data_IF_201578952911
#
_entry.id   IF_201578952911
#
_cell.length_a   1.000
_cell.length_b   1.000
_cell.length_c   1.000
_cell.angle_alpha   90.00
_cell.angle_beta   90.00
_cell.angle_gamma   90.00
#
_symmetry.space_group_name_H-M   'P 1'
#
loop_
_entity.id
_entity.type
_entity.pdbx_description
1 polymer ?
#
# COMPACT_ATOMS: atom_id res chain seq x y z
N UNK A 1 37.78 27.91 -5.64
CA UNK A 1 36.55 28.47 -5.74
C UNK A 1 35.26 27.30 -4.70
N UNK A 2 35.85 28.13 -3.37
CA UNK A 2 34.70 27.42 -2.46
C UNK A 2 33.62 28.17 -2.21
N UNK A 3 32.39 27.33 -2.60
CA UNK A 3 31.12 28.23 -2.36
C UNK A 3 30.53 27.36 -1.00
N UNK A 4 31.02 27.67 -0.01
CA UNK A 4 30.41 27.52 1.13
C UNK A 4 29.03 28.20 1.63
N UNK A 5 27.52 27.57 0.75
CA UNK A 5 26.80 28.21 1.42
C UNK A 5 26.64 28.82 3.39
N UNK A 6 26.21 29.29 3.58
CA UNK A 6 26.16 29.98 4.65
C UNK A 6 25.35 28.89 5.19
N UNK A 7 25.77 27.97 6.39
CA UNK A 7 24.10 27.69 6.61
C UNK A 7 23.74 28.40 7.55
N UNK A 8 22.44 28.21 6.76
CA UNK A 8 21.06 28.80 7.00
C UNK A 8 20.80 29.01 8.75
N UNK A 9 20.83 29.96 9.47
CA UNK A 9 21.02 30.13 11.04
C UNK A 9 19.40 30.27 11.18
N UNK A 10 18.75 28.93 11.77
CA UNK A 10 17.74 28.93 12.31
C UNK A 10 17.49 30.27 13.14
N UNK A 11 16.14 31.10 12.51
CA UNK A 11 15.65 32.26 13.12
C UNK A 11 14.57 32.01 13.85
N UNK A 12 14.84 31.60 15.34
CA UNK A 12 14.61 31.06 16.50
C UNK A 12 14.85 32.32 17.23
N UNK A 13 13.96 32.86 16.93
CA UNK A 13 13.52 33.89 18.28
C UNK A 13 12.54 33.55 18.97
N UNK A 14 12.56 32.56 19.86
CA UNK A 14 11.73 31.64 20.34
C UNK A 14 11.44 31.85 22.17
N UNK A 15 10.52 32.90 22.37
CA UNK A 15 10.53 32.89 23.91
C UNK A 15 9.37 31.88 24.66
N UNK A 16 10.33 31.81 25.69
CA UNK A 16 9.90 30.06 26.71
C UNK A 16 8.93 31.11 27.41
N UNK A 17 8.07 30.40 28.22
CA UNK A 17 7.40 31.23 29.70
C UNK A 17 7.24 29.85 30.71
N UNK A 18 7.71 29.39 31.73
CA UNK A 18 7.12 28.11 32.46
C UNK A 18 6.14 27.55 32.63
N UNK A 19 5.17 28.36 32.41
CA UNK A 19 3.82 27.81 31.76
C UNK A 19 3.48 27.81 30.33
N UNK A 20 4.36 28.07 29.06
CA UNK A 20 3.78 27.75 27.86
C UNK A 20 3.02 28.34 27.24
N UNK A 21 2.21 29.12 27.90
CA UNK A 21 0.78 29.91 27.43
C UNK A 21 1.24 31.54 26.70
N UNK A 22 0.57 31.47 25.30
CA UNK A 22 0.44 32.58 24.97
C UNK A 22 -1.09 32.85 24.74
N UNK A 23 -1.58 34.12 24.34
CA UNK A 23 -2.72 34.77 24.19
C UNK A 23 -2.75 35.26 22.53
N UNK A 24 -4.00 35.04 21.71
CA UNK A 24 -3.98 36.02 20.54
C UNK A 24 -5.44 36.09 20.02
N UNK A 25 -6.07 36.71 20.11
CA UNK A 25 -7.25 37.32 19.87
C UNK A 25 -8.43 36.34 20.67
N UNK A 26 -7.92 36.51 21.74
CA UNK A 26 -8.84 36.20 22.61
C UNK A 26 -8.63 34.29 22.93
N UNK A 27 -8.33 33.83 22.75
CA UNK A 27 -7.60 32.10 22.28
C UNK A 27 -6.16 31.90 22.96
N UNK A 28 -6.29 31.35 24.28
CA UNK A 28 -5.33 30.51 24.63
C UNK A 28 -4.40 29.60 23.94
N UNK A 29 -3.00 29.88 23.57
CA UNK A 29 -2.26 29.01 22.89
C UNK A 29 -1.38 28.17 23.64
N UNK A 30 -1.22 26.76 23.12
CA UNK A 30 -0.31 26.23 24.27
C UNK A 30 1.51 26.29 23.17
N UNK A 31 2.11 26.28 23.30
CA UNK A 31 3.71 25.91 23.25
C UNK A 31 3.99 23.92 22.89
N UNK A 32 4.43 24.00 21.51
CA UNK A 32 5.09 22.66 21.03
C UNK A 32 6.10 22.87 20.77
N UNK A 33 7.26 21.90 21.00
CA UNK A 33 8.39 21.65 20.65
C UNK A 33 8.20 21.15 18.86
N UNK A 34 8.16 21.43 17.56
CA UNK A 34 8.44 20.76 16.78
C UNK A 34 9.44 20.91 16.17
N UNK A 35 10.01 19.33 15.26
CA UNK A 35 11.12 18.94 15.08
C UNK A 35 10.75 18.52 13.63
N UNK A 36 11.30 18.82 12.63
CA UNK A 36 11.81 18.37 11.35
C UNK A 36 12.89 17.93 11.17
N UNK A 37 13.01 16.21 10.68
CA UNK A 37 14.08 15.68 10.72
C UNK A 37 13.67 15.06 9.20
N UNK A 38 15.20 15.25 8.72
CA UNK A 38 15.30 14.82 6.89
C UNK A 38 15.80 12.62 7.22
N UNK A 39 15.44 11.81 6.93
CA UNK A 39 16.04 11.04 7.12
C UNK A 39 16.39 10.48 5.72
N UNK A 40 17.82 9.70 5.20
CA UNK A 40 18.33 9.17 4.30
C UNK A 40 18.64 7.86 4.75
N UNK A 41 18.43 6.75 4.76
CA UNK A 41 18.91 5.20 5.32
C UNK A 41 18.88 4.41 3.91
N UNK A 42 19.83 3.66 3.77
CA UNK A 42 19.83 2.61 3.02
C UNK A 42 19.56 0.91 3.76
N UNK A 43 18.47 0.30 3.93
CA UNK A 43 18.05 -0.77 4.20
C UNK A 43 18.88 -2.18 4.30
N UNK A 44 19.74 -2.76 4.06
CA UNK A 44 20.64 -4.00 3.49
C UNK A 44 19.22 -4.93 3.08
N UNK A 45 18.33 -5.64 4.03
CA UNK A 45 17.36 -6.31 3.48
C UNK A 45 16.38 -5.95 2.51
N UNK A 46 15.98 -5.19 2.48
CA UNK A 46 15.28 -4.51 1.08
C UNK A 46 16.31 -4.53 0.14
N UNK A 47 17.77 -3.54 0.12
CA UNK A 47 18.10 -3.43 -0.87
C UNK A 47 17.92 -2.25 -1.30
N UNK A 48 17.08 -1.32 -0.29
CA UNK A 48 16.05 0.01 -0.97
C UNK A 48 17.08 1.37 -0.12
N UNK A 49 17.22 2.24 -1.08
CA UNK A 49 17.26 3.55 -0.39
C UNK A 49 16.15 3.95 0.07
N UNK A 50 16.28 4.49 1.05
CA UNK A 50 14.26 4.75 1.93
C UNK A 50 15.07 6.46 2.26
N UNK A 51 14.49 7.51 1.82
CA UNK A 51 14.78 8.57 2.09
C UNK A 51 13.16 10.06 2.12
N UNK A 52 13.06 10.02 3.31
CA UNK A 52 11.80 11.05 3.78
C UNK A 52 12.17 12.17 5.24
N UNK A 53 11.06 12.55 4.74
CA UNK A 53 11.12 13.82 6.05
C UNK A 53 10.36 12.94 7.31
N UNK A 54 10.43 12.95 8.66
CA UNK A 54 9.97 13.26 9.57
C UNK A 54 9.11 14.43 10.70
N UNK A 55 8.59 15.04 10.62
CA UNK A 55 7.87 16.07 10.95
C UNK A 55 6.96 15.78 12.59
N UNK A 56 7.02 16.53 13.35
CA UNK A 56 7.02 15.49 14.49
C UNK A 56 6.33 16.94 15.97
N UNK A 57 5.34 16.97 16.21
CA UNK A 57 5.62 17.98 17.40
C UNK A 57 5.06 17.51 18.84
N UNK A 58 5.99 17.80 19.73
CA UNK A 58 6.30 16.81 21.42
C UNK A 58 5.89 18.28 22.74
N UNK A 59 4.85 18.31 23.74
CA UNK A 59 5.02 19.22 24.42
C UNK A 59 6.43 19.63 24.72
N UNK A 60 6.21 20.80 25.04
CA UNK A 60 7.38 21.55 25.63
C UNK A 60 7.22 21.07 27.31
N UNK A 61 8.16 20.40 27.76
CA UNK A 61 8.25 20.12 28.69
C UNK A 61 9.69 19.89 29.56
N UNK A 62 10.27 20.90 30.85
CA UNK A 62 11.08 20.06 31.27
C UNK A 62 11.61 18.46 31.45
N UNK A 63 12.63 18.45 30.62
CA UNK A 63 12.90 16.41 30.62
C UNK A 63 14.18 16.71 31.60
N UNK A 64 14.29 15.11 32.28
CA UNK A 64 15.30 15.44 33.15
C UNK A 64 16.53 14.69 32.39
N UNK A 65 17.63 14.61 32.32
CA UNK A 65 19.28 14.53 31.79
C UNK A 65 18.72 13.32 30.87
N UNK A 66 18.60 12.59 31.54
CA UNK A 66 18.09 10.77 30.73
C UNK A 66 16.75 10.91 30.15
N UNK A 67 16.16 11.36 30.48
CA UNK A 67 14.28 11.54 30.10
C UNK A 67 13.94 11.80 28.53
N UNK A 68 13.01 11.08 28.40
CA UNK A 68 12.68 11.57 26.89
C UNK A 68 11.20 11.47 26.52
N UNK A 69 10.82 11.70 26.16
CA UNK A 69 9.02 11.62 25.47
C UNK A 69 8.92 10.48 25.09
N UNK A 70 7.75 9.96 26.15
CA UNK A 70 7.14 9.16 25.62
C UNK A 70 6.18 8.64 24.40
N UNK A 71 6.13 7.61 23.63
CA UNK A 71 5.35 7.66 22.19
C UNK A 71 3.73 8.56 22.19
N UNK A 72 3.21 7.88 23.08
CA UNK A 72 1.92 8.78 23.16
C UNK A 72 2.17 10.25 23.45
N UNK A 73 3.14 10.99 23.45
CA UNK A 73 3.22 12.43 23.58
C UNK A 73 4.00 13.01 22.42
N UNK A 74 4.32 11.97 21.44
CA UNK A 74 4.29 12.69 20.08
C UNK A 74 3.50 12.79 19.10
N UNK A 75 3.21 13.61 18.60
CA UNK A 75 2.09 14.11 17.61
C UNK A 75 2.90 13.85 16.27
N UNK A 76 2.29 13.23 14.92
CA UNK A 76 3.08 13.53 13.72
C UNK A 76 1.60 14.78 13.06
N UNK A 77 2.83 15.76 12.46
CA UNK A 77 2.65 17.00 11.95
C UNK A 77 1.96 16.62 10.36
N UNK A 78 1.31 17.54 9.73
CA UNK A 78 1.06 17.49 8.16
C UNK A 78 1.37 19.20 8.17
N UNK A 79 2.70 18.97 6.55
CA UNK A 79 3.49 20.51 6.52
C UNK A 79 2.00 21.30 5.90
N UNK A 80 0.69 20.59 5.37
CA UNK A 80 -0.25 21.61 4.57
C UNK A 80 -1.01 22.29 6.00
N UNK A 81 -0.96 21.52 6.92
CA UNK A 81 -1.50 22.42 8.45
C UNK A 81 -1.16 23.53 9.26
N UNK A 82 0.12 23.51 8.82
CA UNK A 82 1.31 24.43 9.61
C UNK A 82 1.52 25.92 8.63
N UNK A 83 1.23 26.88 9.89
CA UNK A 83 1.61 28.13 9.12
C UNK A 83 3.03 28.84 10.02
N UNK A 84 3.90 29.29 8.97
CA UNK A 84 5.29 30.09 9.51
C UNK A 84 4.75 31.23 9.97
N UNK A 85 3.30 32.23 9.95
CA UNK A 85 3.34 32.91 10.44
C UNK A 85 2.68 32.57 11.57
N UNK A 86 2.43 33.12 12.86
CA UNK A 86 1.87 33.27 14.34
C UNK A 86 0.30 33.91 13.68
N UNK A 87 -0.49 33.56 14.48
CA UNK A 87 -1.75 34.38 14.86
C UNK A 87 -2.09 35.70 14.78
N UNK A 88 -2.17 36.65 14.66
CA UNK A 88 -2.35 38.08 14.83
C UNK A 88 -2.41 38.35 16.45
N UNK A 89 -1.56 39.01 16.67
CA UNK A 89 -2.18 39.66 18.19
C UNK A 89 -1.32 38.50 19.23
N UNK A 90 -0.28 37.47 19.05
CA UNK A 90 0.18 36.39 20.21
C UNK A 90 1.27 37.86 21.09
N UNK A 91 0.28 38.06 22.04
CA UNK A 91 0.96 38.55 23.24
C UNK A 91 1.58 37.66 23.81
N UNK A 92 3.28 37.72 24.02
CA UNK A 92 3.98 36.58 25.35
C UNK A 92 3.77 37.44 26.91
N UNK A 93 3.53 36.10 27.48
CA UNK A 93 3.57 37.13 28.99
C UNK A 93 4.97 37.44 29.43
N UNK A 94 4.75 38.58 30.13
CA UNK A 94 5.89 39.72 30.54
C UNK A 94 6.89 38.80 31.27
N UNK A 95 6.45 37.31 31.84
CA UNK A 95 7.72 36.84 32.48
C UNK A 95 8.37 35.83 31.28
N UNK A 96 8.52 36.14 29.92
CA UNK A 96 9.43 35.36 28.86
C UNK A 96 11.11 35.54 29.23
N UNK A 97 11.30 33.71 29.80
CA UNK A 97 12.47 33.26 29.60
C UNK A 97 13.02 32.84 28.20
N UNK A 98 14.52 33.68 27.58
CA UNK A 98 14.83 33.68 26.71
C UNK A 98 15.13 32.07 26.51
N UNK A 99 14.83 31.55 25.02
CA UNK A 99 15.78 30.05 25.07
C UNK A 99 17.58 30.41 24.58
N UNK A 100 18.06 29.95 25.06
CA UNK A 100 19.98 29.90 25.15
C UNK A 100 19.89 29.02 23.92
N UNK A 101 20.91 29.22 23.22
CA UNK A 101 21.61 28.28 22.71
C UNK A 101 21.52 27.07 23.36
N UNK A 102 21.83 26.80 24.58
CA UNK A 102 22.48 25.94 25.18
C UNK A 102 20.80 24.88 25.34
N UNK A 103 19.79 25.42 25.38
CA UNK A 103 18.29 24.52 25.46
C UNK A 103 18.14 24.26 24.22
N UNK A 104 18.29 25.45 22.60
CA UNK A 104 18.23 24.91 21.42
C UNK A 104 19.10 23.46 21.75
N UNK A 105 20.16 23.10 21.78
CA UNK A 105 21.27 21.92 21.54
C UNK A 105 20.74 20.70 22.82
N UNK A 106 20.03 20.97 23.79
CA UNK A 106 20.02 20.18 24.67
C UNK A 106 17.96 19.09 23.34
N UNK A 107 17.41 20.54 23.51
CA UNK A 107 15.98 19.85 22.83
C UNK A 107 16.33 19.38 21.75
N UNK A 108 17.41 19.90 20.94
CA UNK A 108 17.54 19.04 19.58
C UNK A 108 18.05 17.60 19.82
N UNK A 109 19.02 17.24 20.09
CA UNK A 109 19.01 16.18 21.01
C UNK A 109 18.71 15.04 21.21
N UNK A 110 17.54 15.56 22.60
CA UNK A 110 16.78 15.18 22.72
C UNK A 110 15.59 14.83 21.83
N UNK A 111 15.32 15.09 20.43
CA UNK A 111 14.64 15.35 19.78
C UNK A 111 14.71 14.05 18.86
N UNK A 112 16.36 13.95 18.17
CA UNK A 112 16.47 13.06 17.59
C UNK A 112 16.72 11.86 18.82
N UNK A 113 16.90 12.03 19.88
CA UNK A 113 17.07 10.73 20.89
C UNK A 113 15.54 9.89 20.88
N UNK A 114 14.58 10.66 21.06
CA UNK A 114 13.35 10.25 21.21
C UNK A 114 12.74 9.66 20.28
N UNK A 115 13.16 10.29 18.80
CA UNK A 115 12.89 9.83 17.17
C UNK A 115 13.81 8.54 17.25
N UNK A 116 14.80 8.33 17.31
CA UNK A 116 15.67 6.88 17.32
C UNK A 116 15.14 5.84 17.96
N UNK A 117 14.19 6.42 19.05
CA UNK A 117 14.38 5.11 20.16
C UNK A 117 12.58 4.71 19.41
N UNK A 118 12.09 5.62 19.27
CA UNK A 118 10.62 5.44 18.90
C UNK A 118 9.86 5.00 17.76
N UNK A 119 9.93 6.03 16.71
CA UNK A 119 9.97 6.18 15.56
C UNK A 119 10.60 4.83 14.81
N UNK A 120 9.72 4.08 14.11
CA UNK A 120 9.99 3.11 13.21
C UNK A 120 9.56 3.38 11.79
N UNK A 121 10.26 3.05 10.92
CA UNK A 121 9.72 2.82 9.07
C UNK A 121 9.35 1.86 8.85
N UNK A 122 8.21 1.60 8.93
CA UNK A 122 7.26 0.50 8.72
C UNK A 122 7.24 0.29 6.48
N UNK A 123 7.63 -0.82 5.96
CA UNK A 123 7.31 -1.36 5.26
C UNK A 123 6.24 -2.61 4.83
N UNK A 124 5.86 -2.88 4.21
CA UNK A 124 5.43 -3.83 3.97
C UNK A 124 6.40 -5.13 2.96
N UNK A 125 6.17 -6.20 3.69
CA UNK A 125 7.07 -7.76 3.35
C UNK A 125 6.58 -8.99 3.03
N UNK A 126 6.42 -9.62 1.54
CA UNK A 126 6.21 -10.30 1.08
C UNK A 126 7.41 -11.55 1.15
N UNK A 127 7.12 -12.43 2.16
CA UNK A 127 8.47 -13.42 2.48
C UNK A 127 8.68 -14.56 1.63
N UNK A 128 7.93 -15.49 0.80
CA UNK A 128 7.99 -15.85 0.22
C UNK A 128 8.72 -15.00 -1.33
N UNK A 129 8.02 -14.28 -1.86
CA UNK A 129 8.96 -13.34 -2.95
C UNK A 129 9.84 -12.87 -2.76
N UNK A 130 10.36 -12.50 -1.32
CA UNK A 130 11.18 -11.82 -1.01
C UNK A 130 11.53 -10.00 -0.80
N UNK A 131 9.94 -9.59 -1.51
CA UNK A 131 9.57 -8.39 -1.51
C UNK A 131 9.25 -7.29 -0.77
N UNK A 132 9.95 -6.18 -0.83
CA UNK A 132 9.55 -4.72 0.00
C UNK A 132 8.65 -3.91 -0.65
N UNK A 133 8.02 -3.43 -0.05
CA UNK A 133 7.42 -2.14 -0.81
C UNK A 133 8.46 -0.89 -0.80
N UNK A 134 7.99 -0.30 -1.77
CA UNK A 134 8.39 1.03 -1.61
C UNK A 134 8.55 2.38 -0.71
N UNK A 135 8.81 3.16 -0.35
CA UNK A 135 8.13 4.07 0.59
C UNK A 135 6.99 4.97 0.01
N UNK A 136 6.06 4.87 0.81
CA UNK A 136 4.78 5.91 0.56
C UNK A 136 3.90 5.34 -0.49
N UNK A 137 4.40 3.64 -0.94
CA UNK A 137 3.59 2.63 -1.47
C UNK A 137 2.23 2.45 -0.56
N UNK A 138 1.20 2.63 -0.96
CA UNK A 138 -0.23 1.94 -0.19
C UNK A 138 0.04 0.63 -0.26
N UNK A 139 -0.66 -0.26 0.49
CA UNK A 139 -1.02 -1.55 0.74
C UNK A 139 -1.38 -2.52 -0.28
N UNK A 140 -2.42 -1.79 -1.00
CA UNK A 140 -2.84 -1.88 -2.55
C UNK A 140 -2.06 -2.31 -3.66
N UNK A 141 -1.32 -0.96 -3.79
CA UNK A 141 -0.35 -0.80 -4.93
C UNK A 141 0.29 -1.86 -4.21
N UNK A 142 1.02 -2.45 -3.50
CA UNK A 142 2.26 -3.72 -3.01
C UNK A 142 1.49 -4.90 -3.38
N UNK A 143 0.07 -5.00 -3.04
CA UNK A 143 -0.77 -6.13 -3.30
C UNK A 143 -0.47 -6.35 -4.58
N UNK A 144 -0.54 -5.54 -5.38
CA UNK A 144 -1.38 -5.25 -7.06
C UNK A 144 0.17 -6.21 -8.14
N UNK A 145 1.12 -5.51 -7.56
CA UNK A 145 2.81 -5.58 -7.69
C UNK A 145 3.21 -7.27 -7.28
N UNK A 146 3.01 -7.63 -6.32
CA UNK A 146 3.02 -9.11 -5.94
C UNK A 146 2.39 -10.08 -7.03
N UNK A 147 0.59 -9.53 -6.90
CA UNK A 147 -0.11 -10.37 -7.67
C UNK A 147 -0.04 -10.78 -9.30
N UNK A 148 0.95 -9.39 -9.77
CA UNK A 148 1.47 -9.68 -11.05
C UNK A 148 2.67 -10.37 -10.98
N UNK A 149 3.60 -10.54 -10.25
CA UNK A 149 4.63 -11.75 -9.83
C UNK A 149 4.58 -12.49 -10.00
N UNK A 150 3.27 -13.21 -8.77
CA UNK A 150 2.78 -13.80 -8.75
C UNK A 150 2.16 -15.12 -9.82
N UNK A 151 1.66 -14.00 -10.73
CA UNK A 151 0.39 -14.26 -11.20
C UNK A 151 1.43 -15.00 -12.50
N UNK A 152 2.40 -14.06 -12.95
CA UNK A 152 3.48 -14.98 -14.20
C UNK A 152 4.22 -16.32 -13.68
N UNK A 153 4.26 -16.51 -12.52
CA UNK A 153 4.97 -17.91 -11.64
C UNK A 153 3.59 -18.77 -12.17
N UNK A 154 2.54 -18.58 -12.46
CA UNK A 154 1.60 -19.47 -12.80
C UNK A 154 1.08 -19.45 -14.36
N UNK A 155 1.60 -18.83 -14.99
CA UNK A 155 1.41 -18.50 -16.27
C UNK A 155 1.25 -19.79 -16.99
N UNK A 156 2.20 -20.59 -16.86
CA UNK A 156 2.72 -22.25 -17.49
C UNK A 156 1.23 -23.68 -17.09
N UNK A 157 1.27 -22.93 -15.49
CA UNK A 157 -0.20 -23.77 -14.92
C UNK A 157 -1.06 -23.75 -15.89
N UNK A 158 -1.87 -22.38 -15.76
CA UNK A 158 -2.99 -22.09 -16.52
C UNK A 158 -3.06 -22.25 -18.32
N UNK A 159 -2.04 -21.88 -18.64
CA UNK A 159 -1.77 -22.20 -19.86
C UNK A 159 -2.00 -23.67 -20.57
N UNK A 160 -1.55 -25.04 -19.12
CA UNK A 160 -1.85 -26.58 -19.69
C UNK A 160 -2.89 -26.79 -18.74
N UNK A 161 -3.59 -26.32 -18.17
CA UNK A 161 -4.88 -26.31 -17.57
C UNK A 161 -6.00 -26.06 -18.91
N UNK A 162 -5.50 -24.71 -19.40
CA UNK A 162 -6.35 -24.36 -20.53
C UNK A 162 -6.52 -25.33 -21.83
N UNK A 163 -4.89 -25.54 -21.94
CA UNK A 163 -5.10 -26.71 -23.17
C UNK A 163 -5.42 -28.32 -23.05
N UNK A 164 -5.62 -28.35 -21.69
CA UNK A 164 -6.56 -29.82 -20.93
C UNK A 164 -7.87 -29.64 -21.26
N UNK A 165 -8.80 -28.39 -20.70
CA UNK A 165 -9.76 -28.24 -21.18
C UNK A 165 -10.33 -28.15 -22.26
N UNK A 166 -9.45 -27.28 -23.54
CA UNK A 166 -9.76 -27.14 -25.00
C UNK A 166 -9.82 -28.32 -25.76
N UNK A 167 -8.92 -29.88 -25.05
CA UNK A 167 -8.89 -30.97 -25.52
C UNK A 167 -10.47 -31.69 -24.95
N UNK A 168 -10.21 -31.48 -24.11
CA UNK A 168 -11.47 -32.27 -23.71
C UNK A 168 -12.45 -31.86 -24.20
N UNK A 169 -12.89 -30.45 -24.54
CA UNK A 169 -14.33 -29.95 -25.11
C UNK A 169 -13.89 -30.66 -26.86
N UNK A 170 -13.06 -30.47 -27.36
CA UNK A 170 -12.65 -31.05 -28.57
C UNK A 170 -13.00 -32.57 -28.55
N UNK A 171 -12.43 -33.33 -27.43
CA UNK A 171 -13.54 -34.59 -27.80
C UNK A 171 -14.99 -34.96 -27.06
N UNK A 172 -15.59 -34.36 -26.51
CA UNK A 172 -17.21 -34.08 -26.03
C UNK A 172 -17.51 -33.61 -27.86
N UNK A 173 -17.14 -32.59 -28.74
CA UNK A 173 -17.73 -31.94 -30.18
C UNK A 173 -17.59 -33.34 -31.15
N UNK A 174 -16.21 -34.03 -30.87
CA UNK A 174 -15.82 -35.08 -31.97
C UNK A 174 -16.97 -36.43 -31.47
N UNK A 175 -17.38 -36.50 -30.13
CA UNK A 175 -18.10 -37.47 -29.81
C UNK A 175 -19.72 -37.85 -30.24
N UNK A 176 -19.76 -36.31 -30.18
CA UNK A 176 -21.23 -35.50 -30.23
C UNK A 176 -21.75 -35.65 -32.17
N UNK A 177 -20.68 -35.85 -32.67
CA UNK A 177 -21.12 -35.85 -34.49
C UNK A 177 -21.36 -34.14 -34.94
N UNK A 178 -20.89 -33.82 -33.69
CA UNK A 178 -20.61 -32.29 -34.67
C UNK A 178 -19.33 -31.85 -35.42
N UNK A 179 -19.11 -31.89 -36.24
CA UNK A 179 -18.33 -31.76 -37.55
C UNK A 179 -19.05 -30.66 -37.73
N UNK A 180 -17.75 -29.18 -37.01
CA UNK A 180 -18.41 -27.44 -37.59
C UNK A 180 -18.19 -27.43 -39.14
N UNK A 181 -17.14 -28.51 -39.88
CA UNK A 181 -16.52 -28.14 -41.25
C UNK A 181 -17.56 -28.59 -42.11
N UNK A 182 -18.47 -29.66 -42.09
CA UNK A 182 -18.95 -30.52 -43.09
C UNK A 182 -20.82 -30.64 -43.50
N UNK A 183 -21.13 -30.12 -42.45
CA UNK A 183 -22.86 -30.59 -42.46
C UNK A 183 -23.38 -29.62 -43.26
N UNK A 184 -23.49 -29.73 -44.27
CA UNK A 184 -24.59 -29.25 -45.48
C UNK A 184 -25.82 -30.56 -45.59
N UNK A 185 -26.55 -29.49 -44.59
CA UNK A 185 -27.77 -30.51 -44.85
C UNK A 185 -29.25 -29.54 -45.08
N UNK A 186 -30.11 -29.93 -46.26
CA UNK A 186 -31.08 -29.26 -46.28
C UNK A 186 -32.23 -29.02 -45.32
N UNK A 187 -31.98 -29.27 -44.53
CA UNK A 187 -33.36 -29.52 -43.35
C UNK A 187 -33.19 -28.39 -42.49
N UNK A 188 -34.20 -27.02 -42.70
CA UNK A 188 -34.21 -25.85 -41.73
C UNK A 188 -34.47 -26.13 -40.59
N UNK A 189 -35.03 -27.08 -39.97
CA UNK A 189 -35.50 -27.62 -38.93
C UNK A 189 -34.33 -27.82 -38.00
N UNK A 190 -33.24 -28.67 -38.58
CA UNK A 190 -31.78 -29.55 -38.50
C UNK A 190 -31.01 -28.45 -38.23
N UNK A 191 -30.80 -27.30 -39.23
CA UNK A 191 -29.88 -25.54 -39.28
C UNK A 191 -30.10 -25.22 -38.07
N UNK A 192 -31.55 -25.07 -37.60
CA UNK A 192 -31.21 -24.13 -36.02
C UNK A 192 -30.97 -24.71 -34.93
N UNK A 193 -31.11 -26.22 -34.66
CA UNK A 193 -30.39 -26.94 -33.86
C UNK A 193 -29.20 -27.14 -33.86
N UNK A 194 -28.51 -26.95 -34.46
CA UNK A 194 -27.15 -27.46 -35.37
C UNK A 194 -26.69 -25.37 -35.05
N UNK A 195 -27.19 -24.53 -35.33
CA UNK A 195 -27.09 -23.10 -34.73
C UNK A 195 -27.16 -22.89 -33.58
N UNK A 196 -27.74 -23.46 -32.25
CA UNK A 196 -28.02 -23.05 -31.09
C UNK A 196 -26.81 -23.93 -30.24
N UNK A 197 -26.48 -25.48 -30.94
CA UNK A 197 -25.54 -25.85 -30.46
C UNK A 197 -23.68 -25.71 -30.81
N UNK A 198 -23.66 -24.91 -31.63
CA UNK A 198 -22.70 -23.94 -32.21
C UNK A 198 -22.23 -22.96 -31.19
N UNK A 199 -23.31 -21.98 -30.96
CA UNK A 199 -23.34 -20.72 -30.47
C UNK A 199 -23.12 -21.20 -29.26
N UNK A 200 -23.46 -22.18 -28.55
CA UNK A 200 -23.03 -23.12 -26.95
C UNK A 200 -21.88 -22.89 -27.07
N UNK A 201 -21.23 -23.97 -27.73
CA UNK A 201 -19.44 -24.62 -27.67
C UNK A 201 -18.67 -23.31 -28.04
N UNK A 202 -19.08 -22.61 -29.03
CA UNK A 202 -18.22 -20.91 -28.86
C UNK A 202 -18.61 -20.30 -27.44
N UNK A 203 -19.51 -20.13 -26.82
CA UNK A 203 -19.64 -19.12 -25.85
C UNK A 203 -18.96 -19.99 -24.37
N UNK A 204 -19.11 -21.67 -24.41
CA UNK A 204 -17.98 -22.40 -23.71
C UNK A 204 -16.40 -21.73 -23.61
N UNK A 205 -16.22 -22.02 -25.20
CA UNK A 205 -15.07 -21.68 -25.77
C UNK A 205 -14.40 -20.40 -25.23
N UNK A 206 -15.07 -19.54 -25.20
CA UNK A 206 -15.02 -17.82 -25.15
C UNK A 206 -15.06 -18.13 -23.42
N UNK A 207 -15.77 -18.76 -22.82
CA UNK A 207 -15.97 -18.37 -21.65
C UNK A 207 -14.41 -19.51 -20.68
N UNK A 208 -13.69 -20.44 -21.18
CA UNK A 208 -12.74 -21.13 -20.58
C UNK A 208 -11.53 -20.13 -20.71
N UNK A 209 -11.92 -19.79 -21.88
CA UNK A 209 -10.57 -18.66 -22.72
C UNK A 209 -10.47 -17.16 -21.59
N UNK A 210 -11.40 -17.05 -21.30
CA UNK A 210 -12.05 -15.76 -20.21
C UNK A 210 -11.36 -16.12 -18.70
N UNK A 211 -11.29 -16.93 -18.42
CA UNK A 211 -11.21 -17.57 -17.17
C UNK A 211 -10.06 -17.47 -16.75
N UNK A 212 -9.23 -18.48 -17.92
CA UNK A 212 -7.43 -18.84 -17.85
C UNK A 212 -6.99 -17.46 -18.05
N UNK A 213 -7.62 -16.34 -18.81
CA UNK A 213 -6.84 -15.33 -18.77
C UNK A 213 -6.60 -14.16 -17.75
N UNK A 214 -8.11 -14.05 -16.96
CA UNK A 214 -8.27 -13.08 -15.50
C UNK A 214 -8.35 -13.55 -14.70
N UNK A 215 -7.57 -14.50 -13.95
CA UNK A 215 -7.81 -15.01 -12.84
C UNK A 215 -8.27 -13.98 -11.24
N UNK A 216 -8.23 -12.44 -11.69
CA UNK A 216 -8.58 -11.61 -10.71
C UNK A 216 -9.66 -11.27 -10.26
N UNK A 217 -10.25 -11.09 -11.46
CA UNK A 217 -11.70 -11.15 -11.65
C UNK A 217 -13.16 -11.91 -11.32
N UNK A 218 -12.01 -13.19 -11.10
CA UNK A 218 -13.12 -14.40 -11.29
C UNK A 218 -14.21 -14.81 -9.68
N UNK A 219 -15.72 -14.66 -10.29
CA UNK A 219 -16.23 -14.87 -9.04
C UNK A 219 -16.17 -15.86 -8.05
N UNK A 220 -16.84 -15.93 -6.86
CA UNK A 220 -17.12 -16.71 -6.54
C UNK A 220 -18.27 -18.58 -7.04
N UNK A 221 -18.49 -18.02 -8.12
CA UNK A 221 -19.41 -18.58 -8.72
C UNK A 221 -19.43 -18.22 -9.89
N UNK A 222 -19.70 -19.96 -10.66
CA UNK A 222 -19.72 -19.26 -12.38
C UNK A 222 -21.24 -19.28 -12.31
N UNK A 223 -20.77 -17.95 -13.75
CA UNK A 223 -22.36 -17.77 -14.14
C UNK A 223 -23.50 -19.02 -14.18
N UNK A 224 -24.75 -18.54 -13.99
CA UNK A 224 -25.91 -19.09 -13.71
C UNK A 224 -26.20 -19.39 -15.09
N UNK A 225 -25.77 -21.30 -15.57
CA UNK A 225 -26.24 -21.67 -16.83
C UNK A 225 -27.65 -21.73 -16.81
N UNK A 226 -27.85 -21.83 -18.47
CA UNK A 226 -29.45 -22.38 -18.59
C UNK A 226 -29.45 -24.08 -17.83
N UNK A 227 -30.58 -24.49 -17.74
CA UNK A 227 -30.62 -25.86 -17.02
C UNK A 227 -30.27 -26.97 -18.65
N UNK A 228 -29.50 -27.14 -18.63
CA UNK A 228 -29.07 -28.18 -19.82
C UNK A 228 -30.57 -29.11 -20.76
N UNK A 229 -30.72 -28.82 -22.09
CA UNK A 229 -31.40 -29.74 -22.32
C UNK A 229 -31.29 -31.08 -23.34
N UNK A 230 -29.76 -31.50 -23.75
CA UNK A 230 -29.27 -32.44 -23.84
C UNK A 230 -27.90 -32.76 -23.59
N UNK A 231 -27.64 -33.95 -23.65
CA UNK A 231 -26.56 -35.03 -23.14
C UNK A 231 -24.61 -33.85 -23.59
N UNK A 232 -25.17 -33.42 -24.39
CA UNK A 232 -24.09 -32.57 -24.67
C UNK A 232 -23.70 -31.55 -24.15
N UNK A 233 -24.72 -30.83 -23.93
CA UNK A 233 -24.76 -29.56 -23.32
C UNK A 233 -24.76 -29.93 -21.42
N UNK A 234 -25.17 -30.67 -21.09
CA UNK A 234 -24.69 -31.44 -19.98
C UNK A 234 -23.21 -31.36 -19.61
N UNK A 235 -22.32 -32.29 -20.82
CA UNK A 235 -21.57 -32.63 -20.66
C UNK A 235 -20.14 -31.29 -20.83
N UNK A 236 -20.63 -30.52 -21.34
CA UNK A 236 -20.03 -28.67 -21.49
C UNK A 236 -20.44 -28.39 -20.39
N UNK A 237 -21.75 -28.26 -20.04
CA UNK A 237 -21.56 -27.25 -18.66
C UNK A 237 -20.81 -28.04 -17.30
N UNK A 238 -20.80 -29.00 -17.42
CA UNK A 238 -19.79 -30.06 -16.78
C UNK A 238 -18.32 -29.78 -16.53
N UNK A 239 -18.11 -29.78 -17.76
CA UNK A 239 -16.63 -28.95 -18.36
C UNK A 239 -16.20 -27.71 -17.52
N UNK A 240 -17.27 -26.90 -18.13
CA UNK A 240 -17.45 -25.45 -17.67
C UNK A 240 -17.22 -25.46 -16.07
N UNK A 241 -17.71 -26.03 -15.92
CA UNK A 241 -18.08 -25.96 -14.12
C UNK A 241 -16.52 -26.69 -13.37
N UNK A 242 -16.38 -28.04 -13.93
CA UNK A 242 -14.56 -28.16 -13.38
C UNK A 242 -13.50 -26.97 -13.93
N UNK A 243 -13.56 -26.49 -14.87
CA UNK A 243 -12.81 -25.56 -15.57
C UNK A 243 -12.47 -24.02 -14.72
N UNK A 244 -13.82 -23.80 -14.25
CA UNK A 244 -14.02 -22.49 -12.94
C UNK A 244 -13.59 -23.30 -11.72
N UNK A 245 -13.79 -24.40 -11.33
CA UNK A 245 -13.21 -24.84 -9.87
C UNK A 245 -11.76 -24.83 -9.82
N UNK A 246 -11.02 -25.60 -11.03
CA UNK A 246 -9.91 -25.39 -11.16
C UNK A 246 -9.20 -24.25 -11.20
N UNK A 247 -10.03 -23.43 -11.54
CA UNK A 247 -9.09 -21.84 -12.00
C UNK A 247 -9.38 -21.05 -10.95
N UNK A 248 -10.07 -21.26 -10.04
CA UNK A 248 -10.44 -20.66 -8.75
C UNK A 248 -9.42 -21.35 -7.41
N UNK A 249 -9.45 -21.73 -7.74
CA UNK A 249 -8.35 -23.45 -7.11
C UNK A 249 -6.59 -22.58 -7.19
N UNK A 250 -6.74 -21.96 -8.68
CA UNK A 250 -5.42 -21.39 -8.90
C UNK A 250 -5.20 -19.99 -8.14
N UNK A 251 -6.64 -19.11 -8.20
CA UNK A 251 -6.91 -17.83 -7.92
C UNK A 251 -6.76 -17.59 -6.26
N UNK A 252 -7.73 -18.91 -5.59
CA UNK A 252 -7.24 -19.15 -3.80
C UNK A 252 -6.07 -18.78 -3.35
N UNK A 253 -5.49 -19.82 -4.30
CA UNK A 253 -3.94 -19.89 -3.76
C UNK A 253 -3.20 -18.71 -3.70
N UNK A 254 -2.81 -17.86 -5.27
CA UNK A 254 -2.54 -16.73 -5.24
C UNK A 254 -3.36 -15.91 -4.07
N UNK A 255 -4.24 -15.38 -3.91
CA UNK A 255 -4.92 -15.12 -3.15
C UNK A 255 -4.32 -15.05 -1.39
N UNK A 256 -4.03 -16.57 -0.91
CA UNK A 256 -3.62 -17.03 -0.32
C UNK A 256 -1.42 -16.80 -0.06
N UNK A 257 -1.03 -15.77 -0.69
CA UNK A 257 0.30 -15.88 -0.75
C UNK A 257 0.05 -14.19 -0.69
N UNK A 258 -0.70 -13.46 -1.39
CA UNK A 258 -1.06 -12.37 -0.27
C UNK A 258 -1.40 -11.89 0.62
N UNK A 259 -2.08 -12.68 1.15
CA UNK A 259 -2.33 -12.77 2.52
C UNK A 259 -1.05 -12.98 3.62
N UNK A 260 -0.39 -13.39 3.46
CA UNK A 260 1.28 -13.90 3.99
C UNK A 260 1.98 -12.15 3.95
N UNK A 261 1.31 -11.24 2.96
CA UNK A 261 1.97 -10.18 3.28
C UNK A 261 1.82 -9.24 4.92
N UNK A 262 3.52 -8.86 5.21
CA UNK A 262 3.58 -8.59 6.69
C UNK A 262 3.64 -7.32 6.94
N UNK A 263 3.98 -6.81 7.68
CA UNK A 263 4.82 -5.35 8.41
C UNK A 263 5.71 -5.43 8.60
N UNK A 264 6.70 -5.01 8.67
CA UNK A 264 7.98 -5.23 8.62
C UNK A 264 8.77 -3.33 8.91
N UNK A 265 8.70 -3.42 10.57
CA UNK A 265 9.16 -2.22 10.62
C UNK A 265 10.65 -2.25 11.27
N UNK A 266 11.55 -1.26 10.89
CA UNK A 266 13.19 -1.40 11.71
C UNK A 266 13.42 0.38 12.12
N UNK A 267 14.23 -0.18 13.04
CA UNK A 267 14.89 1.57 13.82
C UNK A 267 15.92 2.23 12.59
N UNK A 268 15.73 3.74 12.76
CA UNK A 268 16.82 4.79 12.44
C UNK A 268 17.77 4.42 13.19
N UNK A 269 19.21 4.88 12.63
CA UNK A 269 20.59 4.94 13.50
C UNK A 269 20.17 6.46 13.41
N UNK A 270 21.41 7.06 13.82
CA UNK A 270 21.86 8.25 14.22
C UNK A 270 22.58 9.03 12.89
N UNK A 271 23.12 7.99 12.16
CA UNK A 271 24.11 8.36 11.19
C UNK A 271 23.19 8.21 9.76
N UNK A 272 21.34 8.07 9.80
CA UNK A 272 20.86 8.38 8.93
C UNK A 272 19.62 9.62 8.77
N UNK A 273 20.00 10.43 9.79
CA UNK A 273 18.95 11.20 10.29
C UNK A 273 19.69 12.91 10.41
N UNK A 274 19.06 13.82 9.83
CA UNK A 274 19.18 15.32 10.13
C UNK A 274 18.20 16.04 10.31
N UNK A 275 18.64 16.52 11.37
CA UNK A 275 17.56 17.87 12.01
C UNK A 275 17.32 18.66 11.05
N UNK A 276 16.48 18.80 10.30
CA UNK A 276 16.54 20.17 9.61
C UNK A 276 15.85 21.17 9.89
N UNK A 277 14.92 21.30 11.02
CA UNK A 277 14.25 22.62 11.56
C UNK A 277 14.02 22.03 13.06
N UNK A 278 14.38 23.15 13.76
CA UNK A 278 13.70 22.69 15.36
C UNK A 278 12.65 24.18 15.58
N UNK A 279 11.62 24.34 16.11
CA UNK A 279 11.23 25.64 16.23
C UNK A 279 10.41 25.10 17.67
N UNK A 280 9.31 26.39 17.63
CA UNK A 280 7.67 26.05 18.54
C UNK A 280 6.72 26.47 17.59
N UNK A 281 5.73 25.21 17.73
CA UNK A 281 4.57 25.44 17.36
C UNK A 281 3.77 26.05 18.21
N UNK A 282 2.76 27.06 18.13
CA UNK A 282 1.80 27.45 18.76
C UNK A 282 0.06 26.84 18.28
N UNK A 283 -0.01 25.95 19.13
CA UNK A 283 -1.63 25.29 19.27
C UNK A 283 -2.88 26.29 20.28
N UNK A 284 -3.98 26.58 19.28
CA UNK A 284 -5.08 26.36 20.37
C UNK A 284 -5.34 25.43 20.87
N UNK A 285 -5.53 26.26 22.22
CA UNK A 285 -6.28 25.18 23.66
C UNK A 285 -7.90 25.00 23.76
#
# INVERSE_FOLDING_TARGET
>A
MNNQQPAAKPKIAAYYTPDCFAFSAGTELQARLFGEIHFDTYHVRSQTKLSGTIQVSLPLIELGADDLWLPEMIRTEHPATLSATPPDGVTHREEASRLLLEHYTLYKDKVVETILRYHRIRLLHHPTLKLFSEIGESRNEFEARCLDILHSGVQEELRELQHRYERMMDGIIQKSGLNYMQSVNDDPTTDRVLSGQKQMIFSTRDGLTRIFQDLRDLPDRPPADRAPSNDVEDALAGLFQQSWADAKAVADRLQQQISLIEEYAFHLQYGDIAMVQLALLWEPV
#
